data_IF_676129086232
#
_entry.id   IF_676129086232
#
_cell.length_a   1.000
_cell.length_b   1.000
_cell.length_c   1.000
_cell.angle_alpha   90.00
_cell.angle_beta   90.00
_cell.angle_gamma   90.00
#
_symmetry.space_group_name_H-M   'P 1'
#
loop_
_entity.id
_entity.type
_entity.pdbx_description
1 polymer ?
#
# COMPACT_ATOMS: atom_id res chain seq x y z
N UNK A 1 -27.16 5.97 7.56
CA UNK A 1 -26.52 4.50 7.67
C UNK A 1 -25.59 4.25 6.29
N UNK A 2 -24.28 4.12 6.58
CA UNK A 2 -23.54 3.64 5.52
C UNK A 2 -24.38 2.03 5.67
N UNK A 3 -24.90 1.52 4.03
CA UNK A 3 -24.93 0.16 3.96
C UNK A 3 -23.83 -0.20 3.97
N UNK A 4 -22.34 -1.25 4.20
CA UNK A 4 -21.36 -1.59 3.77
C UNK A 4 -20.54 -0.18 4.56
N UNK A 5 -19.16 -0.93 4.64
CA UNK A 5 -18.41 -0.47 5.32
C UNK A 5 -17.44 0.57 4.50
N UNK A 6 -17.75 0.84 3.30
CA UNK A 6 -17.70 2.08 2.19
C UNK A 6 -17.14 3.58 2.95
N UNK A 7 -15.86 3.76 2.96
CA UNK A 7 -15.17 5.24 3.52
C UNK A 7 -15.92 6.36 1.85
N UNK A 8 -16.53 6.82 2.55
CA UNK A 8 -17.48 8.45 2.07
C UNK A 8 -17.72 9.62 2.85
N UNK A 9 -16.77 9.84 2.52
CA UNK A 9 -16.86 11.49 3.79
C UNK A 9 -17.96 12.36 3.46
N UNK A 10 -18.74 12.75 4.27
CA UNK A 10 -19.95 13.89 3.71
C UNK A 10 -19.77 15.07 2.92
N UNK A 11 -18.59 15.48 3.44
CA UNK A 11 -18.19 16.82 1.97
C UNK A 11 -18.05 16.67 0.81
N UNK A 12 -17.94 15.34 -0.04
CA UNK A 12 -17.58 15.03 -1.24
C UNK A 12 -19.09 15.40 -2.07
N UNK A 13 -19.89 15.42 -1.71
CA UNK A 13 -21.73 15.95 -2.30
C UNK A 13 -21.09 17.61 -2.89
N UNK A 14 -20.84 18.52 -2.23
CA UNK A 14 -20.49 19.37 -2.17
C UNK A 14 -19.23 19.90 -2.88
N UNK A 15 -18.12 19.33 -2.57
CA UNK A 15 -16.85 19.66 -3.08
C UNK A 15 -17.01 19.31 -4.87
N UNK A 16 -17.98 18.33 -5.05
CA UNK A 16 -18.07 17.28 -6.49
C UNK A 16 -18.98 18.71 -7.03
N UNK A 17 -19.68 19.06 -6.41
CA UNK A 17 -20.87 20.59 -7.31
C UNK A 17 -19.92 21.43 -7.43
N UNK A 18 -18.68 21.83 -6.41
CA UNK A 18 -17.93 23.36 -6.67
C UNK A 18 -17.07 23.14 -7.79
N UNK A 19 -16.38 21.38 -7.89
CA UNK A 19 -15.51 21.10 -9.16
C UNK A 19 -16.56 21.73 -10.81
N UNK A 20 -17.45 21.07 -10.86
CA UNK A 20 -18.16 21.04 -11.40
C UNK A 20 -18.50 22.21 -12.35
N UNK A 21 -18.70 23.22 -11.09
CA UNK A 21 -19.01 24.79 -11.35
C UNK A 21 -17.76 25.58 -11.70
N UNK A 22 -16.56 24.92 -11.36
CA UNK A 22 -15.40 25.74 -11.73
C UNK A 22 -14.88 26.51 -10.45
N UNK A 23 -15.59 26.14 -9.38
CA UNK A 23 -15.31 27.03 -8.54
C UNK A 23 -14.49 25.99 -7.14
N UNK A 24 -13.78 25.31 -7.64
CA UNK A 24 -13.07 24.35 -7.20
C UNK A 24 -11.89 23.71 -7.86
N UNK A 25 -10.40 24.56 -7.85
CA UNK A 25 -9.42 23.88 -8.42
C UNK A 25 -8.84 22.77 -7.61
N UNK A 26 -8.73 21.53 -8.17
CA UNK A 26 -8.09 20.01 -7.98
C UNK A 26 -6.47 20.53 -7.52
N UNK A 27 -6.28 20.16 -6.15
CA UNK A 27 -4.74 20.34 -5.61
C UNK A 27 -4.20 18.89 -6.68
N UNK A 28 -2.76 19.27 -6.86
CA UNK A 28 -2.33 18.43 -7.52
C UNK A 28 -1.99 16.91 -6.14
N UNK A 29 -1.84 16.24 -7.11
CA UNK A 29 -1.22 14.77 -6.19
C UNK A 29 0.25 14.52 -6.06
N UNK A 30 0.26 14.82 -4.36
CA UNK A 30 1.48 14.02 -4.40
C UNK A 30 1.59 12.45 -4.63
N UNK A 31 3.27 12.18 -4.54
CA UNK A 31 3.01 10.90 -4.97
C UNK A 31 3.47 10.17 -3.61
N UNK A 32 3.21 9.06 -3.59
CA UNK A 32 2.87 7.87 -2.41
C UNK A 32 3.10 6.03 -2.96
N UNK A 33 3.54 5.67 -2.03
CA UNK A 33 3.88 4.09 -2.20
C UNK A 33 3.21 3.56 -0.95
N UNK A 34 2.91 2.37 -1.64
CA UNK A 34 2.53 1.84 -0.08
C UNK A 34 2.72 -0.06 -0.61
N UNK A 35 2.98 -0.87 0.59
CA UNK A 35 3.87 -2.44 0.30
C UNK A 35 2.19 -3.11 0.87
N UNK A 36 1.87 -3.78 -0.03
CA UNK A 36 1.10 -5.19 0.53
C UNK A 36 2.34 -6.36 1.09
N UNK A 37 2.31 -6.44 2.09
CA UNK A 37 3.92 -6.91 2.63
C UNK A 37 2.95 -8.71 3.04
N UNK A 38 3.17 -9.87 2.38
CA UNK A 38 3.21 -11.42 2.18
C UNK A 38 3.77 -11.85 2.65
N UNK A 39 3.37 -13.11 3.74
CA UNK A 39 3.89 -14.49 3.93
C UNK A 39 3.11 -15.43 3.87
N UNK A 40 3.71 -16.71 3.37
CA UNK A 40 3.22 -17.95 3.57
C UNK A 40 2.69 -18.12 4.80
N UNK A 41 1.06 -18.46 4.70
CA UNK A 41 0.67 -19.14 6.18
C UNK A 41 1.77 -20.08 6.71
N UNK A 42 1.56 -20.55 8.40
CA UNK A 42 2.54 -21.11 9.05
C UNK A 42 1.79 -22.48 8.66
N UNK A 43 2.58 -23.45 8.77
CA UNK A 43 2.56 -25.02 8.54
C UNK A 43 1.56 -25.57 9.41
N UNK A 44 0.96 -25.97 9.10
CA UNK A 44 -0.57 -26.64 10.71
C UNK A 44 -0.12 -27.29 11.81
N UNK A 45 -0.41 -26.59 12.97
CA UNK A 45 -0.23 -27.07 14.02
C UNK A 45 -0.17 -28.05 13.97
N UNK A 46 1.07 -29.13 14.68
CA UNK A 46 1.13 -30.58 14.40
C UNK A 46 0.73 -31.05 15.94
N UNK A 47 -0.63 -31.70 15.61
CA UNK A 47 -1.72 -31.81 17.08
C UNK A 47 -2.64 -32.33 16.22
N UNK A 48 -3.92 -31.97 15.29
CA UNK A 48 -4.42 -32.80 14.56
C UNK A 48 -4.69 -32.75 12.85
N UNK A 49 -4.63 -33.76 12.16
CA UNK A 49 -3.88 -34.12 11.12
C UNK A 49 -5.68 -33.58 10.35
N UNK A 50 -6.04 -32.63 9.93
CA UNK A 50 -7.18 -32.54 9.25
C UNK A 50 -6.61 -32.78 8.07
N UNK A 51 -6.39 -33.47 6.86
CA UNK A 51 -6.38 -33.75 5.25
C UNK A 51 -6.03 -32.78 5.31
N UNK A 52 -4.71 -32.47 4.47
CA UNK A 52 -4.32 -31.37 3.79
C UNK A 52 -5.08 -30.91 2.77
N UNK A 53 -5.29 -29.67 2.65
CA UNK A 53 -6.14 -29.19 1.60
C UNK A 53 -6.12 -29.31 0.59
N UNK A 54 -6.67 -29.49 -0.60
CA UNK A 54 -6.50 -30.04 -1.97
C UNK A 54 -5.99 -29.07 -3.08
N UNK A 55 -5.69 -27.71 -2.22
CA UNK A 55 -4.57 -26.88 -2.80
C UNK A 55 -4.24 -26.42 -1.47
N UNK A 56 -3.06 -26.20 -1.29
CA UNK A 56 -2.12 -24.80 -0.46
C UNK A 56 -3.02 -23.53 -0.33
N UNK A 57 -3.00 -23.29 1.06
CA UNK A 57 -3.01 -22.07 1.10
C UNK A 57 -3.06 -21.13 0.91
N UNK A 58 -3.03 -20.15 0.14
CA UNK A 58 -2.06 -18.61 -0.46
C UNK A 58 -1.39 -17.87 0.47
N UNK A 59 -1.11 -17.18 0.72
CA UNK A 59 -0.01 -16.30 1.61
C UNK A 59 -1.45 -14.97 1.83
N UNK A 60 -0.88 -14.89 3.64
CA UNK A 60 -1.43 -13.90 4.65
C UNK A 60 -1.14 -12.45 4.15
N UNK A 61 -1.51 -11.70 3.91
CA UNK A 61 -1.16 -10.51 3.96
C UNK A 61 -1.22 -9.41 5.24
N UNK A 62 -0.51 -8.42 5.71
CA UNK A 62 -0.46 -7.41 6.46
C UNK A 62 -1.04 -5.98 6.38
N UNK A 63 -2.20 -6.15 7.60
CA UNK A 63 -2.85 -5.01 6.95
C UNK A 63 -2.14 -4.18 8.87
N UNK A 64 -2.41 -2.70 8.82
CA UNK A 64 -2.32 -2.14 9.93
C UNK A 64 -3.77 -0.85 9.84
N UNK A 65 -4.22 -1.00 10.95
CA UNK A 65 -5.57 -0.12 11.45
C UNK A 65 -4.88 1.27 11.83
N UNK A 66 -5.23 2.28 11.14
CA UNK A 66 -5.11 3.89 10.87
C UNK A 66 -5.90 4.13 12.47
N UNK A 67 -5.05 5.30 13.24
CA UNK A 67 -5.99 5.45 14.23
C UNK A 67 -6.76 6.66 14.26
N UNK A 68 -8.18 6.01 15.50
CA UNK A 68 -9.12 6.93 15.15
C UNK A 68 -9.20 8.45 14.92
N UNK A 69 -8.29 8.83 15.69
CA UNK A 69 -7.99 10.30 15.81
C UNK A 69 -7.62 11.07 14.56
N UNK A 70 -7.17 10.68 13.50
CA UNK A 70 -6.38 10.29 12.29
C UNK A 70 -7.12 11.62 11.41
N UNK A 71 -6.80 12.79 11.47
CA UNK A 71 -7.95 13.42 9.91
C UNK A 71 -8.58 13.27 9.38
N UNK A 72 -7.77 11.54 7.98
CA UNK A 72 -8.01 11.18 7.09
C UNK A 72 -8.06 9.87 7.32
N UNK A 73 -8.51 8.85 6.90
CA UNK A 73 -9.13 7.46 6.62
C UNK A 73 -8.94 7.03 8.01
N UNK A 74 -9.21 7.17 9.14
CA UNK A 74 -10.00 7.22 10.89
C UNK A 74 -10.37 5.76 10.61
N UNK A 75 -9.18 4.63 11.64
CA UNK A 75 -9.68 3.37 11.68
C UNK A 75 -10.51 2.43 10.66
N UNK A 76 -9.37 2.78 9.45
CA UNK A 76 -9.61 2.19 8.21
C UNK A 76 -8.35 1.17 8.44
N UNK A 77 -8.51 0.43 7.57
CA UNK A 77 -7.02 -0.77 7.45
C UNK A 77 -6.46 -0.51 6.42
N UNK A 78 -5.38 -0.26 5.67
CA UNK A 78 -4.48 -0.04 5.08
C UNK A 78 -3.10 -1.06 5.27
N UNK A 79 -2.46 -1.36 4.22
CA UNK A 79 -1.33 -1.12 4.14
C UNK A 79 0.12 -0.35 4.78
N UNK A 80 1.75 -0.62 5.40
CA UNK A 80 2.07 0.58 5.27
C UNK A 80 2.62 1.25 3.83
N UNK A 81 2.64 2.35 3.86
CA UNK A 81 3.14 3.40 3.33
C UNK A 81 3.00 4.65 3.53
N UNK A 82 3.16 5.53 2.88
CA UNK A 82 2.97 6.83 2.99
C UNK A 82 3.66 7.56 1.54
N UNK A 83 3.91 9.01 1.60
CA UNK A 83 4.09 9.82 0.65
C UNK A 83 5.60 10.00 0.45
N UNK A 84 5.80 10.43 -0.82
CA UNK A 84 7.08 10.32 -1.20
C UNK A 84 7.98 11.56 -0.46
N UNK A 85 9.10 11.62 -0.13
CA UNK A 85 10.04 12.45 0.47
C UNK A 85 10.88 13.61 -0.52
N UNK A 86 11.03 14.23 -0.77
CA UNK A 86 12.02 14.58 -1.23
C UNK A 86 13.76 14.25 -0.80
N UNK A 87 14.03 13.38 -0.01
CA UNK A 87 15.19 12.98 0.25
C UNK A 87 15.44 11.52 -0.45
N UNK A 88 14.22 11.11 -0.92
CA UNK A 88 13.99 9.44 -1.37
C UNK A 88 14.72 9.79 -2.83
N UNK A 89 14.49 11.07 -2.98
CA UNK A 89 15.44 11.19 -4.73
C UNK A 89 17.27 11.20 -4.49
N UNK A 90 17.23 11.04 -3.31
CA UNK A 90 19.20 10.93 -2.89
C UNK A 90 19.15 9.22 -3.36
N UNK A 91 20.53 9.45 -3.90
CA UNK A 91 21.50 8.22 -4.85
C UNK A 91 21.26 7.28 -3.59
N UNK A 92 20.84 5.84 -3.84
CA UNK A 92 21.16 4.80 -2.94
C UNK A 92 21.72 3.92 -3.93
N UNK A 93 23.00 3.12 -3.55
CA UNK A 93 23.15 1.54 -3.72
C UNK A 93 22.17 0.73 -4.07
N UNK A 94 21.76 0.50 -5.28
CA UNK A 94 20.68 -0.23 -6.14
C UNK A 94 21.29 -1.60 -5.89
N UNK A 95 20.43 -2.90 -5.97
CA UNK A 95 20.24 -3.97 -6.94
C UNK A 95 18.99 -4.27 -7.20
N UNK A 96 18.39 -5.21 -8.60
CA UNK A 96 17.51 -5.47 -9.00
C UNK A 96 17.10 -4.22 -10.18
N UNK A 97 15.80 -4.55 -11.03
CA UNK A 97 15.94 -3.58 -12.00
C UNK A 97 16.62 -2.39 -12.37
N UNK A 98 17.17 -2.26 -13.10
CA UNK A 98 17.43 -0.49 -13.22
C UNK A 98 16.65 0.48 -12.84
N UNK A 99 17.26 1.48 -12.58
CA UNK A 99 16.07 2.99 -12.33
C UNK A 99 15.29 2.94 -13.26
N UNK A 100 16.20 2.84 -15.02
CA UNK A 100 15.20 2.91 -16.26
C UNK A 100 14.10 1.79 -16.53
N UNK A 101 14.36 0.46 -15.79
CA UNK A 101 13.12 -0.30 -15.77
C UNK A 101 12.04 0.14 -14.77
N UNK A 102 12.46 0.73 -13.84
CA UNK A 102 11.33 0.91 -12.86
C UNK A 102 10.59 2.29 -13.61
N UNK A 103 11.41 3.02 -14.20
CA UNK A 103 10.69 4.58 -14.59
C UNK A 103 9.34 4.09 -15.49
N UNK A 104 9.93 3.28 -16.76
CA UNK A 104 9.49 2.73 -17.84
C UNK A 104 8.14 1.88 -16.89
N UNK A 105 8.64 0.78 -16.20
CA UNK A 105 7.60 0.55 -15.48
C UNK A 105 6.46 0.77 -14.94
N UNK A 106 6.97 2.20 -13.97
CA UNK A 106 5.68 3.07 -13.47
C UNK A 106 5.01 3.83 -14.36
N UNK A 107 5.46 4.27 -15.38
CA UNK A 107 5.42 5.30 -15.81
C UNK A 107 5.65 6.55 -15.95
N UNK A 108 6.63 7.21 -15.32
CA UNK A 108 7.48 8.41 -14.91
C UNK A 108 8.80 8.16 -15.59
N UNK A 109 9.63 9.52 -14.50
CA UNK A 109 11.39 9.65 -15.07
C UNK A 109 12.13 8.33 -13.78
N UNK A 110 13.23 8.52 -14.52
CA UNK A 110 14.21 7.55 -13.54
C UNK A 110 14.16 8.48 -12.15
N UNK A 111 14.37 9.76 -12.07
CA UNK A 111 14.47 9.83 -10.62
C UNK A 111 13.26 10.19 -9.94
N UNK A 112 12.14 9.95 -10.32
CA UNK A 112 10.44 10.03 -9.44
C UNK A 112 10.68 8.39 -9.37
N UNK A 113 11.19 7.35 -9.95
CA UNK A 113 10.91 5.52 -10.00
C UNK A 113 11.43 5.56 -8.76
N UNK A 114 12.83 5.87 -9.04
CA UNK A 114 13.79 6.07 -7.50
C UNK A 114 13.04 6.26 -6.45
N UNK A 115 12.25 7.33 -6.31
CA UNK A 115 12.28 8.18 -5.15
C UNK A 115 10.55 7.37 -4.47
N UNK A 116 9.72 6.60 -5.83
CA UNK A 116 8.65 6.11 -5.13
C UNK A 116 9.42 4.58 -4.70
N UNK A 117 10.34 4.16 -5.29
CA UNK A 117 10.76 3.13 -4.27
C UNK A 117 11.19 2.92 -3.45
N UNK A 118 12.29 4.02 -3.51
CA UNK A 118 12.92 4.32 -1.68
C UNK A 118 11.60 4.47 -0.73
N UNK A 119 10.22 5.32 -0.94
CA UNK A 119 9.61 5.02 -0.56
C UNK A 119 8.45 4.28 0.16
N UNK A 120 8.19 3.27 -1.01
CA UNK A 120 7.67 1.99 -0.60
C UNK A 120 8.68 1.65 0.30
N UNK A 121 10.14 1.02 0.30
CA UNK A 121 11.09 0.64 1.37
C UNK A 121 10.94 0.79 2.71
N UNK A 122 11.25 2.42 2.38
CA UNK A 122 11.13 3.01 3.64
C UNK A 122 10.13 3.09 4.92
N UNK A 123 9.13 3.73 4.20
CA UNK A 123 7.31 3.16 5.21
C UNK A 123 7.26 2.18 5.15
N UNK A 124 7.56 1.27 4.01
CA UNK A 124 7.35 -0.23 5.32
C UNK A 124 8.69 -0.27 6.31
N UNK A 125 9.64 -0.42 6.50
CA UNK A 125 10.63 0.12 7.88
C UNK A 125 10.09 0.80 8.87
N UNK A 126 9.82 1.95 8.47
CA UNK A 126 9.52 3.13 9.40
C UNK A 126 8.06 2.20 10.01
N UNK A 127 6.74 1.83 9.77
CA UNK A 127 5.70 1.37 9.73
C UNK A 127 5.52 -0.20 10.63
N UNK A 128 6.52 -1.02 9.78
CA UNK A 128 6.33 -2.30 9.65
C UNK A 128 7.72 -2.92 10.45
N UNK A 129 8.32 -2.39 10.47
CA UNK A 129 9.75 -2.75 11.30
C UNK A 129 10.54 -4.16 10.02
N UNK A 130 10.34 -3.87 8.77
CA UNK A 130 10.37 -5.08 7.82
C UNK A 130 11.42 -3.56 6.67
N UNK A 131 12.44 -4.64 6.31
CA UNK A 131 13.80 -3.64 5.89
C UNK A 131 13.97 -4.56 4.45
N UNK A 132 13.68 -3.89 2.71
CA UNK A 132 13.85 -4.50 1.94
C UNK A 132 15.25 -4.15 1.26
N UNK A 133 16.05 -4.51 2.20
CA UNK A 133 17.63 -4.01 1.59
C UNK A 133 18.38 -5.34 2.25
N UNK A 134 19.44 -5.06 1.92
CA UNK A 134 20.74 -6.49 2.01
C UNK A 134 22.33 -5.70 1.93
N UNK A 135 23.42 -6.59 2.48
CA UNK A 135 24.82 -6.22 1.86
C UNK A 135 25.05 -6.18 1.04
N UNK A 136 24.28 -6.79 -0.25
CA UNK A 136 24.31 -7.06 -1.35
C UNK A 136 23.59 -7.57 -2.73
N UNK A 137 23.69 -7.74 -3.91
CA UNK A 137 22.33 -8.15 -4.39
C UNK A 137 21.70 -9.16 -4.31
N UNK A 138 22.22 -10.12 -3.38
CA UNK A 138 21.78 -11.59 -2.92
C UNK A 138 21.29 -11.77 -2.16
N UNK A 139 21.81 -11.31 -0.91
CA UNK A 139 21.45 -11.03 0.74
C UNK A 139 20.22 -10.15 1.11
N UNK A 140 19.71 -10.29 2.26
CA UNK A 140 19.00 -9.41 2.82
C UNK A 140 19.66 -9.82 4.15
N UNK A 141 18.83 -8.54 5.37
CA UNK A 141 19.26 -8.39 6.54
C UNK A 141 18.25 -9.14 7.28
N UNK A 142 18.69 -10.16 7.91
CA UNK A 142 17.99 -11.20 8.75
C UNK A 142 17.37 -10.92 9.61
N UNK A 143 17.92 -9.94 10.45
CA UNK A 143 17.43 -9.10 11.68
C UNK A 143 17.15 -7.67 12.15
N UNK A 144 16.62 -6.99 12.17
CA UNK A 144 16.71 -5.41 11.72
C UNK A 144 15.70 -4.88 13.55
N UNK A 145 16.17 -6.04 14.81
CA UNK A 145 15.37 -5.56 15.97
C UNK A 145 15.62 -5.56 16.96
N UNK A 146 17.45 -4.87 16.86
CA UNK A 146 18.35 -4.44 17.91
C UNK A 146 17.95 -3.27 18.05
N UNK A 147 18.24 -3.13 19.45
CA UNK A 147 18.05 -0.91 19.51
C UNK A 147 18.86 -0.06 18.61
N UNK A 148 19.75 -0.23 18.02
CA UNK A 148 20.67 0.44 17.32
C UNK A 148 19.37 0.62 15.72
N UNK A 149 19.23 -0.88 15.47
CA UNK A 149 18.04 -0.17 14.20
C UNK A 149 16.89 0.20 14.60
N UNK A 150 16.44 -0.24 15.74
CA UNK A 150 15.67 0.83 16.10
C UNK A 150 15.39 2.43 16.27
N UNK A 151 16.23 2.54 16.81
CA UNK A 151 17.27 3.95 16.91
C UNK A 151 17.14 4.83 15.68
N UNK A 152 17.42 4.18 14.49
CA UNK A 152 18.19 4.91 13.20
C UNK A 152 16.08 4.34 12.50
N UNK A 153 15.60 3.53 12.68
CA UNK A 153 13.64 3.76 12.74
C UNK A 153 13.21 4.90 12.89
N UNK A 154 13.66 5.16 14.73
CA UNK A 154 13.07 6.05 15.03
C UNK A 154 13.59 7.83 14.46
N UNK A 155 14.65 7.40 14.02
CA UNK A 155 15.33 8.48 13.59
C UNK A 155 14.81 8.66 11.81
N UNK A 156 14.37 8.07 11.18
CA UNK A 156 13.62 8.09 9.79
C UNK A 156 12.37 8.24 9.75
N UNK A 157 11.69 7.73 11.14
CA UNK A 157 10.19 8.44 11.38
C UNK A 157 10.26 9.48 11.90
N UNK A 158 10.99 10.38 12.81
CA UNK A 158 11.14 11.45 13.06
C UNK A 158 12.20 12.66 12.44
N UNK A 159 11.99 11.96 11.26
CA UNK A 159 13.06 12.97 9.82
C UNK A 159 14.42 13.43 10.06
N UNK A 160 15.21 12.95 11.01
CA UNK A 160 16.53 13.28 11.45
C UNK A 160 17.15 12.26 10.52
N UNK A 161 16.75 11.53 10.36
CA UNK A 161 17.86 10.72 9.37
C UNK A 161 17.08 10.30 7.93
N UNK A 162 17.80 10.45 6.85
CA UNK A 162 17.26 10.37 5.17
C UNK A 162 17.67 8.74 4.97
N UNK A 163 17.08 8.07 4.12
CA UNK A 163 16.66 6.98 4.00
C UNK A 163 18.11 6.11 2.74
N UNK A 164 18.54 7.48 2.08
CA UNK A 164 20.06 6.98 1.42
C UNK A 164 20.83 7.40 3.01
N UNK A 165 20.70 7.93 3.86
CA UNK A 165 21.91 7.86 4.69
C UNK A 165 22.26 6.86 5.75
N UNK A 166 21.09 6.19 5.96
CA UNK A 166 20.46 4.92 6.61
C UNK A 166 20.82 3.71 6.23
N UNK A 167 20.64 3.94 4.38
CA UNK A 167 21.24 2.79 3.97
C UNK A 167 23.14 2.90 3.83
N UNK A 168 23.32 4.02 3.31
CA UNK A 168 24.86 4.31 3.24
C UNK A 168 25.48 3.71 4.28
N UNK A 169 25.22 4.62 5.94
CA UNK A 169 25.63 4.29 7.00
C UNK A 169 26.01 2.71 7.45
N UNK A 170 24.84 2.12 7.26
CA UNK A 170 24.85 0.48 7.09
C UNK A 170 25.22 -0.21 6.00
N UNK A 171 25.58 0.47 5.09
CA UNK A 171 26.72 -0.52 4.38
C UNK A 171 25.54 -1.06 3.02
N UNK A 172 24.61 -0.69 3.08
CA UNK A 172 23.29 -1.42 2.43
C UNK A 172 22.74 -1.11 1.38
N UNK A 173 22.53 -1.98 0.43
CA UNK A 173 22.31 -2.02 -0.95
C UNK A 173 20.13 -2.26 -0.97
N UNK A 174 19.78 -1.14 -1.29
CA UNK A 174 17.81 -1.39 -1.71
C UNK A 174 18.12 -2.56 -2.65
N UNK A 175 16.91 -3.68 -2.35
CA UNK A 175 16.64 -4.31 -3.06
C UNK A 175 15.65 -4.17 -3.93
N UNK A 176 15.18 -3.61 -4.80
CA UNK A 176 14.69 -3.10 -5.56
C UNK A 176 13.45 -4.53 -6.12
N UNK A 177 14.54 -5.65 -6.31
CA UNK A 177 14.12 -6.73 -6.98
C UNK A 177 13.05 -7.40 -6.23
N UNK A 178 13.06 -7.36 -4.96
CA UNK A 178 11.77 -7.91 -3.82
C UNK A 178 10.32 -7.09 -3.88
N UNK A 179 10.53 -6.02 -4.83
CA UNK A 179 9.26 -5.28 -5.22
C UNK A 179 8.62 -5.55 -6.43
N UNK A 180 6.82 -5.86 -6.23
CA UNK A 180 6.48 -6.16 -7.92
C UNK A 180 5.41 -4.88 -7.81
N UNK A 181 5.77 -4.14 -8.66
CA UNK A 181 4.56 -3.42 -8.89
C UNK A 181 3.17 -3.81 -9.17
N UNK A 182 2.16 -3.46 -8.31
CA UNK A 182 0.49 -4.35 -8.42
C UNK A 182 -0.56 -3.11 -9.09
N UNK A 183 -0.50 -1.97 -8.60
CA UNK A 183 -1.42 -1.04 -9.31
C UNK A 183 -0.94 0.60 -9.23
N UNK A 184 -1.67 1.52 -9.74
CA UNK A 184 -1.52 2.54 -9.18
C UNK A 184 -3.03 3.24 -8.91
N UNK A 185 -3.47 4.20 -7.85
CA UNK A 185 -4.58 4.95 -7.79
C UNK A 185 -4.27 6.15 -7.53
N UNK A 186 -5.04 7.15 -8.27
CA UNK A 186 -5.43 8.85 -7.91
C UNK A 186 -6.18 9.04 -7.06
N UNK A 187 -6.49 9.68 -6.53
CA UNK A 187 -7.14 10.03 -5.17
C UNK A 187 -8.38 11.14 -6.24
N UNK A 188 -9.41 11.37 -5.88
CA UNK A 188 -10.23 12.00 -6.44
C UNK A 188 -10.01 13.37 -6.76
N UNK A 189 -10.53 14.04 -7.83
CA UNK A 189 -9.90 15.48 -8.00
C UNK A 189 -10.65 16.53 -6.77
N UNK A 190 -12.09 16.00 -6.59
CA UNK A 190 -12.40 17.51 -5.61
C UNK A 190 -11.83 16.80 -4.06
N UNK A 191 -10.81 15.70 -4.08
CA UNK A 191 -10.71 15.46 -2.62
C UNK A 191 -9.68 16.85 -1.88
N UNK A 192 -9.32 17.21 -1.06
CA UNK A 192 -8.42 17.92 -0.18
C UNK A 192 -6.94 17.48 -0.47
N UNK A 193 -7.08 16.40 -0.28
CA UNK A 193 -5.60 16.03 -0.05
C UNK A 193 -5.52 14.69 -0.81
N UNK A 194 -4.42 15.06 -2.17
CA UNK A 194 -5.11 13.95 -3.13
C UNK A 194 -3.08 13.61 -2.94
N UNK A 195 -3.42 12.13 -3.43
CA UNK A 195 -2.12 11.19 -3.89
C UNK A 195 -1.98 10.61 -4.85
N UNK A 196 -0.95 9.95 -5.70
CA UNK A 196 -1.20 9.59 -6.86
C UNK A 196 -0.24 8.56 -5.99
N UNK A 197 -0.66 7.12 -5.94
CA UNK A 197 -0.18 5.55 -5.20
C UNK A 197 -0.28 5.32 -5.86
N UNK A 198 1.11 4.25 -5.71
CA UNK A 198 1.70 2.85 -6.45
C UNK A 198 1.72 1.94 -5.34
N UNK A 199 1.04 0.98 -5.75
CA UNK A 199 1.02 -0.33 -4.58
C UNK A 199 1.98 -1.66 -4.84
N UNK A 200 2.86 -1.87 -4.33
CA UNK A 200 3.78 -2.91 -4.72
C UNK A 200 3.25 -3.84 -3.41
N UNK A 201 3.53 -5.41 -3.96
CA UNK A 201 4.20 -6.81 -3.42
C UNK A 201 4.87 -6.83 -2.98
N UNK A 202 5.35 -7.17 -1.62
CA UNK A 202 6.57 -7.84 -1.54
C UNK A 202 6.79 -9.40 -0.62
N UNK A 203 7.46 -10.35 -0.46
CA UNK A 203 7.29 -11.16 0.51
C UNK A 203 8.00 -10.62 1.97
N UNK A 204 7.19 -11.42 3.07
CA UNK A 204 8.38 -11.16 4.51
C UNK A 204 9.80 -11.70 3.90
N UNK A 205 10.87 -10.89 3.82
CA UNK A 205 12.06 -11.40 3.98
C UNK A 205 12.45 -12.09 4.73
N UNK A 206 13.77 -13.60 4.72
CA UNK A 206 13.35 -14.63 6.43
C UNK A 206 14.29 -14.19 7.24
N UNK A 207 13.89 -14.49 8.06
CA UNK A 207 14.28 -14.07 9.29
C UNK A 207 13.90 -13.12 10.21
N UNK A 208 12.92 -11.91 9.38
CA UNK A 208 12.59 -10.80 9.91
C UNK A 208 10.83 -10.94 9.86
N UNK A 209 10.66 -10.23 10.96
CA UNK A 209 9.12 -10.03 12.04
C UNK A 209 8.61 -8.80 11.70
N UNK A 210 7.09 -8.32 11.72
CA UNK A 210 6.60 -7.18 11.67
C UNK A 210 6.42 -7.14 12.90
N UNK A 211 6.33 -5.82 13.24
CA UNK A 211 6.44 -4.78 14.58
C UNK A 211 4.88 -4.19 14.26
N UNK A 212 4.27 -3.51 15.67
CA UNK A 212 3.32 -2.59 15.40
C UNK A 212 4.44 -1.47 16.09
N UNK A 213 5.15 -0.83 15.28
CA UNK A 213 6.08 0.36 15.28
C UNK A 213 6.02 1.54 14.92
N UNK A 214 4.64 1.90 13.92
CA UNK A 214 3.93 3.11 13.52
C UNK A 214 3.19 3.46 15.34
N UNK A 215 3.23 4.83 15.57
CA UNK A 215 2.68 5.38 16.01
C UNK A 215 1.12 5.39 15.46
N UNK A 216 1.24 6.03 14.01
CA UNK A 216 0.20 5.86 13.31
C UNK A 216 -1.19 5.13 13.24
N UNK A 217 -0.62 3.92 13.60
CA UNK A 217 -1.19 2.40 13.76
C UNK A 217 -1.53 2.02 14.98
N UNK A 218 -3.14 1.29 15.71
CA UNK A 218 -3.43 1.26 16.91
C UNK A 218 -3.32 -0.53 16.87
N UNK A 219 -3.58 -0.92 15.76
CA UNK A 219 -3.62 -2.54 15.18
C UNK A 219 -2.50 -2.93 14.30
N UNK A 220 -2.53 -4.30 14.26
CA UNK A 220 -2.08 -4.67 12.89
C UNK A 220 -2.46 -6.15 13.07
N UNK A 221 -2.72 -6.76 11.80
CA UNK A 221 -3.53 -8.17 11.62
C UNK A 221 -2.50 -8.50 10.18
N UNK A 222 -2.26 -10.10 10.54
CA UNK A 222 -2.37 -10.91 9.11
C UNK A 222 -3.30 -11.56 9.14
N UNK A 223 -3.77 -11.84 7.72
CA UNK A 223 -4.89 -12.09 7.48
C UNK A 223 -5.24 -12.60 6.03
N UNK A 224 -5.61 -13.86 5.57
CA UNK A 224 -5.71 -14.16 3.87
C UNK A 224 -6.34 -12.95 3.61
N UNK A 225 -6.20 -12.77 2.24
CA UNK A 225 -7.09 -11.56 1.15
C UNK A 225 -8.21 -11.98 1.25
N UNK A 226 -8.90 -13.10 0.75
CA UNK A 226 -9.93 -13.50 1.36
C UNK A 226 -11.02 -12.94 2.14
N UNK A 227 -10.34 -13.56 3.48
CA UNK A 227 -10.57 -12.99 4.87
C UNK A 227 -11.11 -11.93 5.15
N UNK A 228 -10.02 -10.87 4.80
CA UNK A 228 -9.94 -9.77 4.78
C UNK A 228 -11.24 -9.01 3.88
N UNK A 229 -11.65 -9.53 2.34
CA UNK A 229 -12.50 -9.09 1.95
C UNK A 229 -13.56 -9.48 2.70
N UNK A 230 -14.02 -10.53 3.15
CA UNK A 230 -15.53 -11.08 3.86
C UNK A 230 -15.60 -9.75 4.79
N UNK A 231 -14.67 -9.81 5.77
CA UNK A 231 -14.21 -8.64 7.33
C UNK A 231 -15.18 -7.57 6.40
N UNK A 232 -14.66 -6.81 5.72
CA UNK A 232 -15.11 -5.83 5.03
C UNK A 232 -16.10 -5.99 4.44
N UNK A 233 -16.69 -6.92 3.33
CA UNK A 233 -17.96 -6.88 3.45
C UNK A 233 -19.40 -7.49 4.46
N UNK A 234 -18.68 -7.92 5.47
CA UNK A 234 -19.30 -7.52 6.58
C UNK A 234 -19.31 -6.06 7.82
N UNK A 235 -18.61 -5.06 7.21
CA UNK A 235 -18.54 -4.14 7.80
C UNK A 235 -17.55 -3.93 9.10
N UNK A 236 -16.69 -5.56 9.12
CA UNK A 236 -15.88 -5.35 10.35
C UNK A 236 -14.48 -4.90 10.01
N UNK A 237 -14.07 -4.41 8.75
CA UNK A 237 -12.85 -4.13 8.72
C UNK A 237 -13.35 -2.76 7.48
N UNK A 238 -13.34 -1.90 7.90
CA UNK A 238 -13.26 -0.23 7.42
C UNK A 238 -11.96 -0.62 6.56
N UNK A 239 -11.99 -0.28 4.71
CA UNK A 239 -11.74 -0.52 4.39
C UNK A 239 -11.23 0.71 3.08
N UNK A 240 -10.87 2.23 2.44
CA UNK A 240 -11.24 2.61 1.26
C UNK A 240 -11.03 1.46 -0.12
N UNK A 241 -11.52 2.16 -1.08
CA UNK A 241 -11.71 1.22 -2.02
C UNK A 241 -10.10 0.92 -2.88
N UNK A 242 -9.28 1.63 -2.89
CA UNK A 242 -7.82 0.92 -3.61
C UNK A 242 -7.69 -0.43 -2.44
N UNK A 243 -7.20 -0.24 -1.13
CA UNK A 243 -7.24 -1.54 -0.67
C UNK A 243 -8.07 -2.76 -0.49
N UNK A 244 -9.16 -2.75 -0.32
CA UNK A 244 -10.61 -3.54 -1.25
C UNK A 244 -10.03 -4.14 -2.10
N UNK A 245 -10.50 -3.27 -3.50
CA UNK A 245 -9.83 -4.13 -4.82
C UNK A 245 -8.56 -4.38 -4.55
N UNK A 246 -7.13 -4.36 -4.28
CA UNK A 246 -6.03 -4.85 -4.02
C UNK A 246 -6.30 -6.30 -3.66
N UNK A 247 -7.15 -6.12 -2.25
CA UNK A 247 -7.59 -7.29 -1.84
C UNK A 247 -7.98 -8.70 -2.38
N UNK A 248 -8.90 -8.05 -3.39
CA UNK A 248 -10.16 -9.28 -3.92
C UNK A 248 -8.89 -9.91 -5.15
N UNK A 249 -8.30 -8.57 -5.73
CA UNK A 249 -7.18 -9.03 -6.74
C UNK A 249 -6.18 -10.17 -6.35
N UNK A 250 -5.94 -9.65 -5.20
CA UNK A 250 -4.63 -10.71 -4.57
C UNK A 250 -5.70 -12.27 -4.39
N UNK A 251 -6.72 -11.96 -3.66
CA UNK A 251 -7.60 -13.23 -3.27
C UNK A 251 -7.60 -14.00 -4.95
N UNK A 252 -7.75 -13.25 -5.80
CA UNK A 252 -8.15 -13.91 -8.05
C UNK A 252 -7.02 -14.44 -8.04
N UNK A 253 -5.69 -14.22 -7.50
CA UNK A 253 -4.37 -14.26 -8.41
C UNK A 253 -3.85 -15.60 -7.76
N UNK A 254 -4.74 -16.22 -6.53
CA UNK A 254 -4.40 -17.63 -6.58
C UNK A 254 -2.94 -17.94 -6.64
N UNK A 255 -2.23 -16.93 -5.78
CA UNK A 255 -0.66 -17.19 -5.43
C UNK A 255 -0.47 -18.83 -4.58
N UNK A 256 0.25 -19.07 -4.87
CA UNK A 256 0.91 -20.31 -4.20
C UNK A 256 1.79 -19.82 -2.99
N UNK A 257 2.67 -19.25 -3.24
CA UNK A 257 3.37 -18.48 -2.50
C UNK A 257 3.35 -17.38 -2.03
N UNK A 258 4.04 -16.39 -1.00
CA UNK A 258 4.28 -14.69 -1.12
C UNK A 258 5.33 -14.46 -1.97
N UNK A 259 6.03 -15.23 -2.69
CA UNK A 259 7.21 -15.05 -3.59
C UNK A 259 6.16 -14.58 -4.77
N UNK A 260 5.58 -15.56 -5.03
CA UNK A 260 4.94 -15.70 -6.59
C UNK A 260 3.96 -13.93 -6.67
N UNK A 261 4.28 -13.54 -5.98
CA UNK A 261 3.46 -12.16 -6.29
C UNK A 261 4.32 -10.87 -6.82
N UNK A 262 5.65 -11.23 -6.86
CA UNK A 262 6.27 -10.15 -7.48
C UNK A 262 6.37 -10.69 -8.67
N UNK A 263 6.11 -11.98 -9.53
CA UNK A 263 6.38 -12.80 -10.86
C UNK A 263 4.84 -12.26 -11.25
N UNK A 264 3.92 -12.08 -11.00
CA UNK A 264 2.68 -12.10 -11.23
C UNK A 264 2.60 -10.46 -11.22
N UNK A 265 2.97 -9.57 -10.51
CA UNK A 265 2.93 -8.29 -10.72
C UNK A 265 3.80 -7.51 -12.11
N UNK A 266 4.72 -8.14 -12.65
CA UNK A 266 5.15 -8.05 -13.26
C UNK A 266 4.37 -7.69 -14.90
N UNK A 267 3.53 -8.25 -15.10
CA UNK A 267 2.24 -8.25 -15.85
C UNK A 267 1.19 -7.82 -16.16
N UNK A 268 1.16 -7.22 -14.87
CA UNK A 268 -0.17 -6.21 -14.11
C UNK A 268 -0.18 -4.73 -14.73
N UNK A 269 -1.32 -4.42 -15.56
CA UNK A 269 -1.66 -3.06 -16.26
C UNK A 269 -1.40 -1.64 -14.37
N UNK A 270 -0.58 -0.63 -14.89
CA UNK A 270 -0.66 0.07 -13.97
C UNK A 270 -1.21 1.66 -14.76
N UNK A 271 -2.27 1.32 -15.56
CA UNK A 271 -3.29 2.58 -15.75
C UNK A 271 -3.75 3.03 -14.55
N UNK A 272 -3.61 4.31 -14.38
CA UNK A 272 -4.51 5.10 -12.75
C UNK A 272 -5.69 4.63 -12.68
N UNK A 273 -5.90 4.18 -11.89
CA UNK A 273 -7.48 4.62 -11.42
C UNK A 273 -7.68 5.69 -10.70
N UNK A 274 -8.63 6.18 -11.26
CA UNK A 274 -9.41 7.36 -10.75
C UNK A 274 -10.69 7.25 -10.75
N UNK A 275 -11.23 7.68 -9.69
CA UNK A 275 -12.94 8.54 -9.71
C UNK A 275 -13.58 9.31 -10.61
N UNK A 276 -14.74 8.84 -11.27
CA UNK A 276 -15.05 10.17 -12.04
C UNK A 276 -16.57 10.28 -11.25
N UNK A 277 -16.67 11.68 -11.28
CA UNK A 277 -18.00 12.26 -10.86
C UNK A 277 -18.70 13.12 -11.58
N UNK A 278 -19.75 12.54 -12.02
CA UNK A 278 -20.94 13.28 -12.83
C UNK A 278 -21.80 13.56 -12.23
N UNK A 279 -22.46 15.07 -12.80
CA UNK A 279 -23.85 15.25 -12.99
C UNK A 279 -25.30 15.10 -13.67
N UNK A 280 -26.05 14.21 -13.04
CA UNK A 280 -27.01 13.72 -13.91
C UNK A 280 -28.25 14.07 -13.33
N UNK A 281 -29.35 14.38 -13.69
CA UNK A 281 -30.85 14.78 -13.79
C UNK A 281 -30.78 15.46 -12.36
N UNK A 282 -29.42 16.03 -11.58
CA UNK A 282 -29.40 16.74 -10.11
C UNK A 282 -29.28 15.82 -9.28
N UNK A 283 -28.52 14.60 -10.02
CA UNK A 283 -27.94 13.28 -8.88
C UNK A 283 -26.38 13.72 -8.97
N UNK A 284 -25.85 13.28 -8.13
CA UNK A 284 -24.58 13.18 -8.63
C UNK A 284 -24.07 11.27 -8.35
N UNK A 285 -22.87 10.80 -9.72
CA UNK A 285 -22.53 9.40 -9.82
C UNK A 285 -21.25 10.00 -9.66
N UNK A 286 -20.82 9.08 -8.43
CA UNK A 286 -19.42 8.60 -8.00
C UNK A 286 -18.91 7.45 -9.33
N UNK A 287 -18.02 7.51 -9.76
CA UNK A 287 -17.90 5.92 -10.26
C UNK A 287 -16.26 5.55 -10.58
N UNK A 288 -16.20 4.40 -10.20
CA UNK A 288 -14.52 4.32 -10.65
C UNK A 288 -14.75 3.31 -11.74
N UNK A 289 -14.24 3.50 -13.07
CA UNK A 289 -14.16 2.97 -14.52
C UNK A 289 -13.49 1.41 -14.37
N UNK A 290 -13.99 0.03 -14.29
CA UNK A 290 -13.91 -0.89 -13.71
C UNK A 290 -13.88 -1.34 -12.51
N UNK A 291 -14.42 -0.86 -11.60
CA UNK A 291 -15.02 -0.84 -10.33
C UNK A 291 -16.37 -0.50 -10.11
N UNK A 292 -16.98 -0.94 -11.01
CA UNK A 292 -18.60 -0.49 -10.90
C UNK A 292 -19.20 -1.10 -9.41
N UNK A 293 -18.56 -1.79 -8.45
CA UNK A 293 -19.21 -2.48 -7.16
C UNK A 293 -19.05 -0.90 -6.48
N UNK A 294 -18.49 0.00 -6.85
CA UNK A 294 -18.09 1.31 -5.61
C UNK A 294 -19.28 2.24 -6.85
N UNK A 295 -19.27 2.29 -7.61
CA UNK A 295 -20.95 3.53 -7.94
C UNK A 295 -21.85 3.96 -6.96
N UNK A 296 -21.61 4.85 -6.50
CA UNK A 296 -22.49 5.45 -5.84
C UNK A 296 -23.22 6.66 -6.86
N UNK A 297 -25.13 6.96 -5.86
CA UNK A 297 -25.28 7.84 -6.88
C UNK A 297 -25.98 8.72 -5.61
N UNK A 298 -25.76 9.62 -5.74
CA UNK A 298 -26.29 10.73 -4.09
C UNK A 298 -27.16 11.24 -4.33
N UNK A 299 -28.42 11.70 -4.05
CA UNK A 299 -29.40 12.38 -4.09
C UNK A 299 -29.11 13.89 -3.45
N UNK A 300 -29.87 14.63 -4.09
CA UNK A 300 -29.77 16.46 -3.30
C UNK A 300 -31.28 16.13 -2.02
N UNK A 301 -30.62 16.53 -1.15
CA UNK A 301 -31.48 16.98 -0.40
C UNK A 301 -31.59 18.77 -0.66
#
# INVERSE_FOLDING_TARGET
MSKNGQWYPPEWPDRIRALSRGELTPVTPRRAATVMLLRDPPPPASGHAAPAPAEPAGPDVYLLRRRTTMAFAAGAYAYPGGAVDVRDEAEVQWAGPSRAQWAERLGVDAARAQATVCAAVRETFEESGVLLAGRDPQTVVEDVTGDDWEADRGALVSRELSFADFLAARGLVLRSDLLGAWARWITPEFEERRYDTWFFTAALPAGQRTRNASTEADRTLWTSPADAVAGYDRGELLMMPPTVTTLRELAAARLSSASDATAVAAGRDLTPVLARARLDGGEIVLSWPGHEEFEKRIYAV
#
